data_IF_616766471854
#
_entry.id   IF_616766471854
#
_cell.length_a   1.000
_cell.length_b   1.000
_cell.length_c   1.000
_cell.angle_alpha   90.00
_cell.angle_beta   90.00
_cell.angle_gamma   90.00
#
_symmetry.space_group_name_H-M   'P 1'
#
loop_
_entity.id
_entity.type
_entity.pdbx_description
1 polymer ?
#
# COMPACT_ATOMS: atom_id res chain seq x y z
N UNK A 1 -11.23 -23.53 -31.65
CA UNK A 1 -11.10 -23.51 -33.14
C UNK A 1 -10.17 -24.89 -32.71
N UNK A 2 -10.29 -26.38 -33.53
CA UNK A 2 -9.86 -26.75 -33.31
C UNK A 2 -9.10 -26.92 -34.72
N UNK A 3 -7.84 -26.88 -34.65
CA UNK A 3 -6.62 -27.49 -35.64
C UNK A 3 -6.58 -28.90 -35.98
N UNK A 4 -6.28 -29.89 -36.40
CA UNK A 4 -5.71 -31.14 -36.45
C UNK A 4 -4.32 -31.03 -36.71
N UNK A 5 -4.22 -32.35 -35.83
CA UNK A 5 -2.63 -32.47 -36.20
C UNK A 5 -2.35 -34.08 -35.04
N UNK A 6 -2.32 -35.06 -35.10
CA UNK A 6 -2.22 -35.99 -34.66
C UNK A 6 -1.45 -36.56 -32.94
N UNK A 7 -2.20 -36.98 -31.90
CA UNK A 7 -2.78 -38.23 -31.96
C UNK A 7 -2.61 -38.63 -30.25
N UNK A 8 -3.66 -38.80 -29.74
CA UNK A 8 -4.39 -38.86 -28.54
C UNK A 8 -4.85 -38.14 -27.68
N UNK A 9 -6.48 -37.76 -27.43
CA UNK A 9 -6.91 -36.91 -26.42
C UNK A 9 -6.83 -37.83 -25.31
N UNK A 10 -6.07 -38.08 -23.87
CA UNK A 10 -6.46 -38.16 -22.71
C UNK A 10 -7.37 -37.94 -22.05
N UNK A 11 -8.80 -38.09 -22.22
CA UNK A 11 -9.82 -37.55 -21.66
C UNK A 11 -9.76 -37.95 -19.97
N UNK A 12 -9.45 -37.46 -18.93
CA UNK A 12 -9.55 -37.52 -17.99
C UNK A 12 -11.33 -37.18 -16.82
N UNK A 13 -11.55 -38.26 -17.07
CA UNK A 13 -12.92 -38.07 -16.09
C UNK A 13 -12.90 -38.39 -14.83
N UNK A 14 -13.05 -37.13 -14.26
CA UNK A 14 -13.14 -36.93 -13.08
C UNK A 14 -15.07 -37.40 -12.63
N UNK A 15 -14.45 -38.22 -11.78
CA UNK A 15 -15.84 -37.99 -10.87
C UNK A 15 -16.13 -37.55 -9.79
N UNK A 16 -17.00 -36.16 -9.96
CA UNK A 16 -17.23 -35.07 -9.37
C UNK A 16 -18.55 -36.00 -8.05
N UNK A 17 -18.91 -35.76 -6.88
CA UNK A 17 -19.87 -35.58 -6.39
C UNK A 17 -20.92 -34.87 -6.84
N UNK A 18 -22.21 -35.44 -6.85
CA UNK A 18 -23.50 -34.72 -7.68
C UNK A 18 -23.02 -32.77 -6.96
N UNK A 19 -23.19 -32.76 -5.96
CA UNK A 19 -23.29 -31.39 -5.67
C UNK A 19 -22.36 -30.51 -5.94
N UNK A 20 -21.36 -31.12 -6.74
CA UNK A 20 -19.58 -30.32 -7.70
C UNK A 20 -20.22 -29.90 -8.95
N UNK A 21 -20.82 -31.26 -9.65
CA UNK A 21 -21.36 -31.14 -10.95
C UNK A 21 -22.51 -29.92 -11.27
N UNK A 22 -23.32 -29.81 -10.30
CA UNK A 22 -24.08 -28.99 -10.35
C UNK A 22 -23.72 -27.36 -10.35
N UNK A 23 -22.38 -27.40 -10.07
CA UNK A 23 -21.46 -25.71 -9.80
C UNK A 23 -20.71 -25.48 -11.31
N UNK A 24 -20.90 -26.77 -12.46
CA UNK A 24 -20.30 -26.28 -13.69
C UNK A 24 -20.54 -26.35 -14.75
N UNK A 25 -22.58 -26.30 -14.56
CA UNK A 25 -23.25 -25.62 -15.56
C UNK A 25 -23.48 -23.85 -15.15
N UNK A 26 -24.09 -23.16 -16.54
CA UNK A 26 -23.68 -21.95 -16.66
C UNK A 26 -24.81 -21.42 -15.49
N UNK A 27 -25.02 -20.66 -15.06
CA UNK A 27 -26.58 -20.79 -14.51
C UNK A 27 -27.37 -19.78 -15.41
N UNK A 28 -28.58 -20.37 -15.14
CA UNK A 28 -30.13 -19.84 -16.15
C UNK A 28 -30.78 -19.20 -14.70
N UNK A 29 -29.89 -17.54 -14.62
CA UNK A 29 -30.56 -16.64 -13.67
C UNK A 29 -30.25 -16.65 -11.79
N UNK A 30 -30.29 -15.66 -11.51
CA UNK A 30 -29.38 -15.68 -9.69
C UNK A 30 -30.98 -15.95 -9.42
N UNK A 31 -30.90 -16.86 -8.82
CA UNK A 31 -32.01 -17.19 -7.54
C UNK A 31 -31.85 -17.85 -6.26
N UNK A 32 -30.75 -17.74 -6.06
CA UNK A 32 -30.29 -18.13 -5.00
C UNK A 32 -29.21 -17.19 -4.31
N UNK A 33 -29.35 -17.20 -2.62
CA UNK A 33 -28.42 -16.43 -1.60
C UNK A 33 -27.00 -16.50 -2.09
N UNK A 34 -26.46 -15.96 -2.38
CA UNK A 34 -24.68 -15.43 -2.95
C UNK A 34 -23.97 -16.90 -2.20
N UNK A 35 -23.51 -17.54 -3.18
CA UNK A 35 -22.37 -18.81 -2.95
C UNK A 35 -21.22 -18.32 -2.77
N UNK A 36 -20.91 -18.28 -1.15
CA UNK A 36 -19.42 -17.65 -0.83
C UNK A 36 -18.71 -19.22 -0.14
N UNK A 37 -17.17 -19.10 -1.13
CA UNK A 37 -16.12 -19.81 -0.43
C UNK A 37 -15.58 -19.69 0.95
N UNK A 38 -15.46 -20.25 1.82
CA UNK A 38 -15.37 -20.45 3.06
C UNK A 38 -14.15 -21.65 3.64
N UNK A 39 -13.71 -22.16 2.36
CA UNK A 39 -12.64 -22.76 2.43
C UNK A 39 -11.26 -21.94 2.80
N UNK A 40 -11.08 -21.12 1.74
CA UNK A 40 -10.36 -19.90 1.95
C UNK A 40 -10.14 -19.43 3.21
N UNK A 41 -8.76 -19.59 3.88
CA UNK A 41 -8.62 -19.71 5.77
C UNK A 41 -7.17 -18.53 5.07
N UNK A 42 -7.14 -17.26 5.94
CA UNK A 42 -5.78 -16.54 6.58
C UNK A 42 -5.35 -16.70 7.62
N UNK A 43 -4.12 -16.08 7.72
CA UNK A 43 -3.41 -16.22 9.33
C UNK A 43 -3.90 -15.00 9.65
N UNK A 44 -4.53 -14.38 10.13
CA UNK A 44 -4.92 -12.97 10.95
C UNK A 44 -4.33 -12.70 12.64
N UNK A 45 -3.25 -11.48 12.41
CA UNK A 45 -2.54 -11.50 13.72
C UNK A 45 -3.40 -10.40 14.75
N UNK A 46 -5.26 -10.76 14.51
CA UNK A 46 -5.54 -9.96 15.28
C UNK A 46 -5.76 -10.22 16.57
N UNK A 47 -5.99 -9.06 17.44
CA UNK A 47 -5.64 -9.23 19.33
C UNK A 47 -6.78 -8.42 19.77
N UNK A 48 -6.94 -8.48 21.56
CA UNK A 48 -7.74 -7.69 21.98
C UNK A 48 -6.78 -7.30 23.03
N UNK A 49 -5.54 -6.85 23.52
CA UNK A 49 -5.09 -6.92 24.84
C UNK A 49 -5.06 -6.03 25.72
N UNK A 50 -6.23 -5.35 25.77
CA UNK A 50 -6.59 -4.50 26.85
C UNK A 50 -8.38 -3.80 26.42
N UNK A 51 -8.83 -3.43 27.87
CA UNK A 51 -9.86 -2.91 27.76
C UNK A 51 -9.69 -1.69 28.54
N UNK A 52 -10.95 -0.63 28.56
CA UNK A 52 -10.88 0.50 29.23
C UNK A 52 -11.88 0.90 29.60
N UNK A 53 -12.20 1.49 30.94
CA UNK A 53 -13.90 1.96 31.23
C UNK A 53 -13.96 3.74 30.69
N UNK A 54 -14.71 3.47 29.85
CA UNK A 54 -15.03 5.00 29.29
C UNK A 54 -16.47 5.95 30.12
N UNK A 55 -16.13 7.11 29.72
CA UNK A 55 -17.59 8.04 30.20
C UNK A 55 -18.08 8.68 28.67
N UNK A 56 -19.04 8.59 28.58
CA UNK A 56 -19.50 9.58 27.41
C UNK A 56 -20.97 9.62 27.32
N UNK A 57 -21.48 11.16 27.25
CA UNK A 57 -22.60 11.10 27.44
C UNK A 57 -23.32 11.12 28.67
N UNK A 58 -22.33 11.05 29.66
CA UNK A 58 -22.67 10.19 30.97
C UNK A 58 -23.14 8.99 31.24
N UNK A 59 -22.78 8.31 30.11
CA UNK A 59 -22.77 6.58 30.03
C UNK A 59 -21.71 6.05 30.48
N UNK A 60 -21.59 5.38 31.73
CA UNK A 60 -20.19 4.41 32.28
C UNK A 60 -20.16 3.05 31.25
N UNK A 61 -18.93 2.35 30.27
CA UNK A 61 -19.39 1.43 30.07
C UNK A 61 -17.77 1.46 29.55
N UNK A 62 -17.28 0.08 29.29
CA UNK A 62 -16.41 -0.55 29.16
C UNK A 62 -16.37 -0.94 27.28
N UNK A 63 -14.98 -0.80 27.40
CA UNK A 63 -14.18 -0.59 25.34
C UNK A 63 -13.18 -1.71 25.11
N UNK A 64 -13.36 -2.65 24.70
CA UNK A 64 -12.64 -3.42 24.18
C UNK A 64 -11.16 -2.85 22.98
N UNK A 65 -10.00 -2.76 22.90
CA UNK A 65 -9.28 -2.09 22.43
C UNK A 65 -8.28 -3.47 21.04
N UNK A 66 -9.34 -3.48 19.97
CA UNK A 66 -9.34 -4.69 18.87
C UNK A 66 -7.61 -3.68 18.11
N UNK A 67 -6.82 -4.82 17.91
CA UNK A 67 -5.34 -4.62 17.58
C UNK A 67 -5.21 -5.69 16.33
N UNK A 68 -4.51 -5.34 15.35
CA UNK A 68 -4.25 -6.34 14.44
C UNK A 68 -2.43 -6.21 13.96
N UNK A 69 -1.58 -7.17 13.64
CA UNK A 69 -0.56 -7.12 13.70
C UNK A 69 0.67 -5.91 14.52
N UNK A 70 -0.08 -5.76 15.70
CA UNK A 70 0.04 -5.04 17.36
C UNK A 70 -0.24 -3.36 16.29
N UNK A 71 -1.00 -2.98 15.66
CA UNK A 71 -1.93 -1.52 15.25
C UNK A 71 -3.07 -1.50 15.87
N UNK A 72 -3.22 -0.92 16.56
CA UNK A 72 -4.87 -0.51 17.01
C UNK A 72 -5.70 -0.10 15.86
N UNK A 73 -6.49 -1.11 15.93
CA UNK A 73 -7.61 -0.59 14.41
C UNK A 73 -9.20 0.47 15.27
N UNK A 74 -9.66 -0.62 16.31
CA UNK A 74 -10.76 0.24 16.70
C UNK A 74 -10.95 0.05 18.49
N UNK A 75 -11.81 0.88 19.28
CA UNK A 75 -12.15 0.52 20.77
C UNK A 75 -13.50 0.61 20.22
N UNK A 76 -14.26 -0.68 20.89
CA UNK A 76 -15.85 -1.24 20.44
C UNK A 76 -16.06 -1.03 21.91
N UNK A 77 -17.37 -1.40 22.62
CA UNK A 77 -17.94 -2.26 23.18
C UNK A 77 -18.65 -3.05 23.11
N UNK A 78 -19.15 -3.92 23.99
CA UNK A 78 -20.10 -5.51 23.91
C UNK A 78 -21.04 -5.42 23.07
N UNK A 79 -21.59 -4.01 22.88
CA UNK A 79 -23.10 -4.02 22.26
C UNK A 79 -22.87 -4.21 21.03
N UNK A 80 -21.55 -3.31 19.92
CA UNK A 80 -20.95 -3.35 18.66
C UNK A 80 -20.71 -4.54 18.47
N UNK A 81 -19.94 -5.49 18.90
CA UNK A 81 -19.54 -6.81 18.77
C UNK A 81 -21.04 -8.09 18.70
N UNK A 82 -21.99 -7.26 19.24
CA UNK A 82 -23.00 -8.35 18.87
C UNK A 82 -24.08 -8.25 17.68
N UNK A 83 -23.33 -6.58 17.38
CA UNK A 83 -24.21 -6.35 16.21
C UNK A 83 -23.48 -6.83 15.38
N UNK A 84 -21.95 -6.75 15.12
CA UNK A 84 -21.47 -6.87 13.94
C UNK A 84 -21.84 -8.60 14.09
N UNK A 85 -22.05 -9.88 15.08
CA UNK A 85 -22.25 -11.18 14.83
C UNK A 85 -23.59 -11.32 14.46
N UNK A 86 -24.49 -10.27 14.75
CA UNK A 86 -25.64 -10.17 13.55
C UNK A 86 -25.89 -10.22 12.48
N UNK A 87 -25.01 -9.23 12.31
CA UNK A 87 -25.14 -8.56 10.53
C UNK A 87 -24.40 -9.53 9.84
N UNK A 88 -22.95 -10.12 10.46
CA UNK A 88 -22.30 -11.52 9.80
C UNK A 88 -23.35 -12.56 9.24
N UNK A 89 -24.18 -12.58 10.55
CA UNK A 89 -25.08 -14.28 10.59
C UNK A 89 -25.77 -13.96 9.14
N UNK A 90 -26.53 -12.42 9.13
CA UNK A 90 -27.19 -12.09 8.31
C UNK A 90 -27.06 -12.21 6.82
N UNK A 91 -25.66 -11.72 6.46
CA UNK A 91 -24.96 -12.20 5.36
C UNK A 91 -24.50 -13.21 4.86
N UNK A 92 -23.92 -14.38 5.99
CA UNK A 92 -22.92 -15.12 5.27
C UNK A 92 -24.29 -16.49 6.40
N UNK A 93 -25.34 -16.42 5.82
CA UNK A 93 -26.70 -17.24 6.30
C UNK A 93 -25.89 -18.92 6.75
N UNK A 94 -25.37 -19.56 5.65
CA UNK A 94 -24.65 -20.61 5.54
C UNK A 94 -23.63 -21.08 6.42
N UNK A 95 -22.71 -20.22 7.14
CA UNK A 95 -21.28 -20.24 7.81
C UNK A 95 -21.86 -20.19 9.17
N UNK A 96 -21.37 -21.40 10.00
CA UNK A 96 -21.25 -21.41 10.81
C UNK A 96 -20.77 -20.79 12.01
N UNK A 97 -21.30 -19.55 12.88
CA UNK A 97 -20.24 -19.18 13.18
C UNK A 97 -19.66 -19.47 14.80
N UNK A 98 -18.97 -19.21 15.43
CA UNK A 98 -18.65 -19.54 16.57
C UNK A 98 -18.96 -18.63 17.59
N UNK A 99 -19.05 -19.13 18.64
CA UNK A 99 -20.21 -18.35 19.96
C UNK A 99 -19.31 -17.09 20.36
N UNK A 100 -20.48 -16.37 20.14
CA UNK A 100 -20.02 -15.13 20.79
C UNK A 100 -20.19 -15.00 22.42
N UNK A 101 -19.30 -14.42 23.11
CA UNK A 101 -19.32 -14.31 24.83
C UNK A 101 -20.77 -13.75 25.33
N UNK A 102 -21.76 -14.40 25.66
CA UNK A 102 -23.15 -14.00 26.43
C UNK A 102 -23.16 -12.81 26.83
N UNK A 103 -24.25 -12.06 26.86
CA UNK A 103 -24.66 -10.90 27.84
C UNK A 103 -25.38 -11.45 29.36
N UNK A 104 -24.35 -10.63 29.91
CA UNK A 104 -24.99 -10.80 31.68
C UNK A 104 -25.67 -9.55 31.88
N UNK A 105 -26.62 -9.91 32.79
CA UNK A 105 -27.66 -8.75 33.22
C UNK A 105 -27.13 -7.95 34.49
N UNK A 106 -26.12 -8.39 34.78
CA UNK A 106 -25.26 -7.28 35.79
C UNK A 106 -24.03 -6.88 35.21
N UNK A 107 -23.65 -5.70 35.99
CA UNK A 107 -21.83 -5.00 36.15
C UNK A 107 -21.45 -6.52 36.69
N UNK A 108 -20.01 -6.24 35.50
CA UNK A 108 -19.49 -7.45 35.48
C UNK A 108 -18.39 -7.17 36.23
N UNK A 109 -17.21 -8.20 37.14
CA UNK A 109 -16.33 -8.19 37.72
C UNK A 109 -14.81 -7.85 36.62
N UNK A 110 -13.59 -7.67 36.93
CA UNK A 110 -12.72 -7.77 36.56
C UNK A 110 -12.30 -9.02 35.72
N UNK A 111 -12.67 -9.79 36.47
CA UNK A 111 -12.39 -11.26 36.17
C UNK A 111 -13.06 -11.55 34.88
N UNK A 112 -14.76 -10.79 34.93
CA UNK A 112 -15.78 -11.32 33.99
C UNK A 112 -15.23 -10.64 32.88
N UNK A 113 -14.67 -9.16 33.03
CA UNK A 113 -14.49 -8.49 31.78
C UNK A 113 -13.63 -9.01 31.04
N UNK A 114 -12.13 -9.59 31.73
CA UNK A 114 -11.14 -10.38 31.18
C UNK A 114 -11.20 -11.64 30.34
N UNK A 115 -12.32 -12.39 31.18
CA UNK A 115 -12.80 -13.33 30.51
C UNK A 115 -13.59 -13.15 29.07
N UNK A 116 -14.78 -12.19 28.76
CA UNK A 116 -15.07 -11.30 27.82
C UNK A 116 -14.18 -11.02 26.77
N UNK A 117 -12.68 -10.04 27.11
CA UNK A 117 -12.11 -9.86 26.30
C UNK A 117 -11.43 -10.97 26.05
N UNK A 118 -11.21 -12.32 26.45
CA UNK A 118 -10.23 -13.24 25.72
C UNK A 118 -11.40 -14.03 24.60
N UNK A 119 -12.51 -14.07 24.77
CA UNK A 119 -13.57 -14.53 24.42
C UNK A 119 -13.83 -13.65 23.29
N UNK A 120 -13.81 -12.23 22.79
CA UNK A 120 -14.05 -11.78 21.99
C UNK A 120 -12.93 -11.70 21.20
N UNK A 121 -11.41 -12.11 21.68
CA UNK A 121 -10.55 -12.26 20.74
C UNK A 121 -10.26 -13.07 20.32
N UNK A 122 -10.64 -14.56 20.65
CA UNK A 122 -10.99 -16.11 19.88
C UNK A 122 -12.18 -15.88 18.93
N UNK A 123 -12.98 -14.95 19.10
CA UNK A 123 -14.41 -15.26 18.23
C UNK A 123 -13.94 -14.02 17.16
N UNK A 124 -13.17 -13.29 17.16
CA UNK A 124 -12.88 -12.51 15.84
C UNK A 124 -11.73 -13.41 15.20
N UNK A 125 -10.39 -13.63 15.99
CA UNK A 125 -9.60 -14.80 15.41
C UNK A 125 -9.90 -16.10 14.21
N UNK A 126 -11.29 -16.30 14.58
CA UNK A 126 -11.71 -17.67 13.91
C UNK A 126 -12.87 -16.79 13.07
N UNK A 127 -13.77 -15.87 13.54
CA UNK A 127 -14.30 -15.29 12.11
C UNK A 127 -13.37 -14.19 11.10
N UNK A 128 -12.38 -13.78 11.18
CA UNK A 128 -11.41 -13.19 10.20
C UNK A 128 -10.52 -13.86 9.65
N UNK A 129 -10.02 -15.24 10.49
CA UNK A 129 -9.27 -16.16 9.78
C UNK A 129 -10.05 -16.80 8.19
N UNK A 130 -11.51 -16.48 8.24
CA UNK A 130 -12.39 -17.07 6.96
C UNK A 130 -11.95 -16.09 5.95
N UNK A 131 -11.39 -15.65 4.52
CA UNK A 131 -10.95 -14.53 3.74
C UNK A 131 -12.51 -14.14 3.43
N UNK A 132 -12.98 -14.26 2.98
CA UNK A 132 -14.46 -13.71 2.39
C UNK A 132 -15.37 -12.96 3.31
N UNK A 133 -14.62 -13.62 4.85
CA UNK A 133 -15.73 -12.68 6.13
C UNK A 133 -14.86 -11.90 6.60
N UNK A 134 -13.64 -11.70 6.88
CA UNK A 134 -12.69 -10.94 7.30
C UNK A 134 -12.12 -9.76 6.47
N UNK A 135 -12.61 -9.91 5.10
CA UNK A 135 -12.63 -9.17 3.68
C UNK A 135 -14.04 -8.74 3.91
N UNK A 136 -15.27 -8.24 4.00
CA UNK A 136 -16.54 -8.14 4.07
C UNK A 136 -16.73 -6.89 4.34
N UNK A 137 -17.22 -5.92 3.67
CA UNK A 137 -17.77 -4.30 4.56
C UNK A 137 -18.63 -4.39 5.80
N UNK A 138 -18.58 -5.47 6.04
CA UNK A 138 -19.35 -5.86 7.47
C UNK A 138 -18.28 -5.48 8.26
N UNK A 139 -17.40 -6.05 8.52
CA UNK A 139 -15.95 -6.26 9.06
C UNK A 139 -15.00 -5.16 9.11
N UNK A 140 -14.75 -4.89 7.75
CA UNK A 140 -13.95 -3.55 7.72
C UNK A 140 -14.67 -2.56 8.26
N UNK A 141 -16.56 -2.44 8.01
CA UNK A 141 -16.87 -1.24 8.73
C UNK A 141 -16.92 -1.21 10.57
N UNK A 142 -16.75 -2.33 11.02
CA UNK A 142 -16.61 -2.40 12.62
C UNK A 142 -15.22 -2.17 13.04
N UNK A 143 -14.27 -2.89 12.16
CA UNK A 143 -12.92 -2.97 12.68
C UNK A 143 -12.29 -1.21 11.94
N UNK A 144 -13.03 -0.42 11.73
CA UNK A 144 -12.77 0.88 11.10
C UNK A 144 -13.48 1.58 12.68
N UNK A 145 -13.00 2.83 13.17
CA UNK A 145 -13.43 3.66 14.29
C UNK A 145 -14.66 4.33 13.59
N UNK A 146 -15.49 4.01 14.43
CA UNK A 146 -16.94 4.96 13.86
C UNK A 146 -16.84 6.08 14.01
N UNK A 147 -17.72 7.12 13.32
CA UNK A 147 -17.39 8.44 13.12
C UNK A 147 -18.18 8.99 14.04
N UNK A 148 -18.58 8.94 15.22
CA UNK A 148 -18.96 9.63 16.36
C UNK A 148 -17.83 9.76 17.15
N UNK A 149 -17.02 9.42 17.24
CA UNK A 149 -15.83 9.30 17.85
C UNK A 149 -14.71 10.18 16.99
N UNK A 150 -15.13 11.04 16.34
CA UNK A 150 -13.85 11.72 15.10
C UNK A 150 -13.78 12.95 15.58
N UNK A 151 -13.41 13.03 16.94
CA UNK A 151 -13.23 14.65 17.26
C UNK A 151 -11.85 14.76 16.97
N UNK A 152 -11.26 13.69 16.38
CA UNK A 152 -9.79 14.12 15.72
C UNK A 152 -8.69 14.05 17.14
N UNK A 153 -8.88 14.72 17.78
CA UNK A 153 -8.03 15.14 19.23
C UNK A 153 -7.32 13.92 19.91
N UNK A 154 -7.77 12.33 19.59
CA UNK A 154 -7.15 11.33 20.11
C UNK A 154 -5.31 11.21 19.78
N UNK A 155 -4.25 11.14 20.70
CA UNK A 155 -3.25 10.37 20.52
C UNK A 155 -3.42 8.71 19.54
N UNK A 156 -3.12 8.70 18.87
CA UNK A 156 -2.14 7.34 18.27
C UNK A 156 -0.75 7.09 17.65
N UNK A 157 -0.28 5.68 17.79
CA UNK A 157 0.98 5.61 17.67
C UNK A 157 1.07 4.98 16.32
N UNK A 158 1.94 5.56 15.21
CA UNK A 158 2.26 5.25 13.71
C UNK A 158 3.46 4.95 13.83
N UNK A 159 3.28 3.23 13.06
CA UNK A 159 5.00 3.04 12.81
C UNK A 159 4.84 3.28 11.49
N UNK A 160 6.45 4.09 11.07
CA UNK A 160 6.74 4.26 9.75
C UNK A 160 8.17 3.70 9.53
N UNK A 161 8.02 2.90 8.27
CA UNK A 161 9.25 1.98 7.52
C UNK A 161 10.63 2.68 7.40
N UNK A 162 11.18 2.82 7.61
CA UNK A 162 12.50 3.89 7.39
C UNK A 162 13.52 2.90 6.23
N UNK A 163 14.45 3.71 5.32
CA UNK A 163 14.99 3.09 4.10
C UNK A 163 15.96 1.67 5.01
N UNK A 164 16.68 2.13 6.16
CA UNK A 164 17.28 1.16 7.01
C UNK A 164 16.66 -0.05 6.86
N UNK A 165 15.74 -0.88 7.01
CA UNK A 165 14.78 -1.96 7.60
C UNK A 165 14.26 -1.63 8.78
N UNK A 166 14.55 -0.64 9.54
CA UNK A 166 13.87 -0.34 11.05
C UNK A 166 12.80 0.68 11.06
N UNK A 167 11.97 0.28 11.95
CA UNK A 167 10.92 1.19 11.99
C UNK A 167 10.83 2.18 13.26
N UNK A 168 10.11 3.74 12.48
CA UNK A 168 10.26 4.52 13.94
C UNK A 168 8.62 4.78 13.96
N UNK A 169 7.94 4.79 15.49
CA UNK A 169 6.82 4.83 15.91
C UNK A 169 7.21 6.56 16.60
N UNK A 170 5.83 7.43 15.75
CA UNK A 170 5.30 8.47 15.97
C UNK A 170 4.00 8.73 17.03
N UNK A 171 4.06 9.55 17.86
CA UNK A 171 2.83 9.73 18.42
C UNK A 171 2.44 11.34 17.99
N UNK A 172 1.00 11.08 17.46
CA UNK A 172 0.41 12.07 16.50
C UNK A 172 -1.04 12.15 16.85
N UNK A 173 -1.91 13.01 16.51
CA UNK A 173 -3.32 13.29 16.66
C UNK A 173 -3.62 12.15 15.20
N UNK A 174 -5.24 11.43 15.46
CA UNK A 174 -6.36 10.74 14.68
C UNK A 174 -6.38 11.83 13.06
N UNK A 175 -6.34 13.01 13.36
CA UNK A 175 -6.68 14.08 12.44
C UNK A 175 -4.98 14.50 12.07
N UNK A 176 -4.26 14.09 12.07
CA UNK A 176 -2.61 14.49 11.50
C UNK A 176 -3.13 14.27 10.35
N UNK A 177 -2.49 15.67 9.38
CA UNK A 177 -2.22 15.66 7.81
C UNK A 177 -0.79 15.14 7.65
N UNK A 178 -0.59 14.49 6.51
CA UNK A 178 0.82 13.92 5.90
C UNK A 178 1.92 14.64 6.42
N UNK A 179 1.69 16.13 6.12
CA UNK A 179 3.33 16.72 6.75
C UNK A 179 2.89 17.34 8.47
N UNK A 180 1.81 17.14 9.08
CA UNK A 180 2.55 16.85 10.72
C UNK A 180 3.08 15.54 11.42
N UNK A 181 2.42 14.35 10.42
CA UNK A 181 3.16 13.10 10.56
C UNK A 181 4.73 13.00 10.31
N UNK A 182 4.83 13.87 8.59
CA UNK A 182 6.35 13.49 8.05
C UNK A 182 7.12 14.68 8.80
N UNK A 183 6.60 15.95 10.01
CA UNK A 183 7.32 16.56 10.27
C UNK A 183 7.63 15.80 11.62
N UNK A 184 6.95 14.79 12.64
CA UNK A 184 7.10 14.33 13.88
C UNK A 184 8.27 13.05 13.40
N UNK A 185 8.30 12.54 12.08
CA UNK A 185 9.34 11.35 11.70
C UNK A 185 10.63 12.23 11.71
N UNK A 186 10.69 12.93 10.79
CA UNK A 186 11.67 13.93 10.80
C UNK A 186 12.27 14.62 11.85
N UNK A 187 11.66 15.16 13.02
CA UNK A 187 12.45 15.46 14.34
C UNK A 187 12.78 14.03 15.09
N UNK A 188 12.16 12.78 14.74
CA UNK A 188 12.97 11.36 15.62
C UNK A 188 13.71 10.67 15.15
N UNK A 189 14.02 11.27 13.94
CA UNK A 189 15.23 10.59 13.51
C UNK A 189 16.51 11.69 13.39
N UNK A 190 16.00 12.45 13.78
CA UNK A 190 17.19 13.21 13.35
C UNK A 190 17.24 14.01 12.40
N UNK A 191 16.78 14.05 11.66
CA UNK A 191 16.67 14.71 9.89
C UNK A 191 17.05 16.41 10.18
N UNK A 192 17.72 16.55 9.71
CA UNK A 192 17.48 18.70 9.60
C UNK A 192 16.88 18.77 8.38
N UNK A 193 16.53 20.46 8.59
CA UNK A 193 15.23 20.61 7.67
C UNK A 193 16.26 21.14 6.35
N UNK A 194 17.13 20.93 5.95
CA UNK A 194 17.70 20.85 4.63
C UNK A 194 17.35 19.44 3.78
N UNK A 195 17.42 18.35 4.81
CA UNK A 195 17.94 17.09 4.48
C UNK A 195 16.31 16.68 4.33
N UNK A 196 15.18 17.42 4.81
CA UNK A 196 13.95 17.02 5.22
C UNK A 196 13.02 17.09 3.38
N UNK A 197 13.48 17.91 2.56
CA UNK A 197 13.55 18.53 1.34
C UNK A 197 13.35 17.55 0.57
N UNK A 198 14.40 16.74 1.04
CA UNK A 198 14.63 15.48 -0.10
C UNK A 198 13.74 13.89 0.45
N UNK A 199 13.01 13.84 1.11
CA UNK A 199 12.11 12.79 1.74
C UNK A 199 10.47 13.36 1.47
N UNK A 200 9.95 12.31 1.60
CA UNK A 200 8.85 12.25 1.94
C UNK A 200 8.01 11.05 2.42
N UNK A 201 7.05 11.26 2.86
CA UNK A 201 6.03 9.67 3.11
C UNK A 201 5.53 8.93 1.84
N UNK A 202 5.13 7.72 2.26
CA UNK A 202 4.47 7.30 0.74
C UNK A 202 3.96 5.66 2.01
N UNK A 203 2.55 5.82 1.16
CA UNK A 203 1.81 4.05 1.33
C UNK A 203 2.32 3.49 0.45
N UNK A 204 2.78 1.83 0.94
CA UNK A 204 3.03 0.79 0.58
C UNK A 204 1.68 0.16 0.24
N UNK A 205 1.35 0.02 -1.45
CA UNK A 205 0.61 -0.45 -2.38
C UNK A 205 0.36 -1.56 -1.98
N UNK A 206 1.60 -2.30 -2.64
CA UNK A 206 1.98 -3.77 -2.62
C UNK A 206 3.72 -3.46 -2.71
N UNK A 207 4.11 -5.29 -2.29
CA UNK A 207 5.49 -5.28 -2.31
C UNK A 207 6.29 -5.15 -3.55
N UNK A 208 6.09 -4.18 -5.05
CA UNK A 208 6.74 -3.64 -5.48
C UNK A 208 6.28 -2.29 -6.27
N UNK A 209 5.16 -1.56 -5.57
CA UNK A 209 4.90 -0.38 -5.65
C UNK A 209 4.38 0.56 -4.54
N UNK A 210 5.08 1.72 -4.32
CA UNK A 210 4.78 2.65 -3.13
C UNK A 210 4.01 4.02 -3.40
N UNK A 211 3.25 5.01 -3.52
CA UNK A 211 2.52 5.92 -3.72
C UNK A 211 2.75 6.89 -2.23
N UNK A 212 3.73 8.64 -2.59
CA UNK A 212 3.87 9.71 -2.64
C UNK A 212 2.30 9.70 -1.70
N UNK A 213 2.49 10.28 -0.56
CA UNK A 213 1.08 10.76 0.34
C UNK A 213 1.35 12.31 0.35
N UNK A 214 -0.28 12.84 -0.61
CA UNK A 214 -1.01 13.91 -0.31
C UNK A 214 -0.39 14.92 0.79
N UNK A 215 -0.37 16.21 1.09
CA UNK A 215 0.27 16.95 2.29
C UNK A 215 -1.02 16.90 3.11
N UNK A 216 -2.41 16.46 2.43
CA UNK A 216 -3.96 16.87 3.19
C UNK A 216 -4.26 15.55 3.34
N UNK A 217 -3.78 14.59 3.12
CA UNK A 217 -3.81 13.08 3.49
C UNK A 217 -4.08 12.79 5.02
N UNK A 218 -4.94 11.80 5.81
CA UNK A 218 -4.46 11.51 6.97
C UNK A 218 -3.77 10.16 6.98
N UNK A 219 -2.80 10.11 7.21
CA UNK A 219 -1.95 8.97 7.13
C UNK A 219 -2.37 7.78 8.26
N UNK A 220 -3.13 8.46 9.35
CA UNK A 220 -4.02 7.18 10.19
C UNK A 220 -5.02 6.41 9.60
N UNK A 221 -5.61 6.87 8.90
CA UNK A 221 -6.58 6.52 8.18
C UNK A 221 -6.16 5.55 6.96
N UNK A 222 -5.30 5.50 6.52
CA UNK A 222 -4.62 4.50 5.76
C UNK A 222 -4.24 3.51 6.59
N UNK A 223 -3.54 4.15 7.47
CA UNK A 223 -2.69 2.82 8.72
C UNK A 223 -4.00 1.72 8.95
N UNK A 224 -5.35 2.00 9.49
CA UNK A 224 -6.26 1.65 9.72
C UNK A 224 -6.83 0.95 8.05
N UNK A 225 -7.17 1.36 7.45
CA UNK A 225 -7.94 1.29 6.04
C UNK A 225 -6.82 -0.30 5.59
N UNK A 226 -5.35 -0.17 5.59
CA UNK A 226 -4.77 -1.56 5.60
C UNK A 226 -3.89 -2.11 6.17
N UNK A 227 -5.11 -2.95 7.18
CA UNK A 227 -4.57 -3.94 8.15
C UNK A 227 -4.01 -5.44 7.42
N UNK A 228 -5.06 -5.61 6.43
CA UNK A 228 -4.61 -6.71 5.97
C UNK A 228 -3.54 -6.72 4.49
N UNK A 229 -2.47 -5.52 4.25
CA UNK A 229 -2.15 -5.69 3.40
C UNK A 229 -0.98 -6.10 3.33
N UNK A 230 -0.37 -6.55 2.48
CA UNK A 230 0.76 -7.94 2.44
C UNK A 230 2.42 -7.49 2.51
N UNK A 231 2.30 -6.15 4.01
CA UNK A 231 3.47 -5.76 4.50
C UNK A 231 3.28 -5.74 5.78
N UNK A 232 4.30 -6.46 6.14
CA UNK A 232 4.42 -7.08 7.69
C UNK A 232 4.70 -5.62 8.43
N UNK A 233 4.08 -4.78 9.99
CA UNK A 233 4.87 -3.95 10.48
C UNK A 233 3.86 -2.42 10.21
N UNK A 234 4.44 -1.94 9.07
CA UNK A 234 3.40 -0.76 8.24
C UNK A 234 3.35 -0.45 6.73
N UNK A 235 1.89 0.09 6.63
CA UNK A 235 1.93 0.64 5.04
C UNK A 235 2.55 1.49 5.04
N UNK A 236 2.92 2.54 5.92
CA UNK A 236 3.34 3.70 6.08
C UNK A 236 5.01 3.59 5.96
N UNK A 237 6.09 4.45 4.96
CA UNK A 237 7.30 4.66 4.63
C UNK A 237 8.18 5.70 4.12
N UNK A 238 8.69 5.95 4.67
CA UNK A 238 10.12 7.00 4.42
C UNK A 238 10.58 6.97 3.46
N UNK A 239 10.76 7.68 2.12
CA UNK A 239 11.94 7.33 1.33
C UNK A 239 12.20 8.72 0.56
N UNK A 240 13.86 8.56 -0.20
CA UNK A 240 13.69 9.76 -1.05
C UNK A 240 12.28 10.12 -2.10
N UNK A 241 12.68 11.33 -1.87
CA UNK A 241 12.10 12.13 -2.95
C UNK A 241 12.71 13.37 -3.50
N UNK A 242 13.66 12.56 -4.35
CA UNK A 242 14.71 13.68 -5.72
C UNK A 242 15.33 12.46 -6.79
N UNK A 243 14.97 13.15 -8.02
CA UNK A 243 15.54 12.77 -9.21
C UNK A 243 16.69 12.97 -9.64
N UNK A 244 17.26 13.83 -9.28
CA UNK A 244 18.54 14.68 -9.72
C UNK A 244 19.66 13.66 -8.91
N UNK A 245 20.42 13.61 -9.72
CA UNK A 245 21.85 12.65 -8.95
C UNK A 245 22.46 13.53 -8.39
N UNK A 246 22.91 14.86 -9.29
CA UNK A 246 23.63 15.89 -8.76
C UNK A 246 23.57 16.42 -7.39
N UNK A 247 22.06 16.63 -7.13
CA UNK A 247 21.33 17.62 -5.62
C UNK A 247 21.69 16.44 -4.81
N UNK A 248 21.34 15.38 -5.51
CA UNK A 248 21.89 13.86 -4.26
C UNK A 248 23.21 14.08 -3.77
N UNK A 249 23.99 13.91 -4.55
CA UNK A 249 25.66 14.17 -4.42
C UNK A 249 25.58 15.48 -3.36
N UNK A 250 25.14 16.57 -3.17
CA UNK A 250 25.18 17.57 -2.63
C UNK A 250 24.98 16.88 -0.91
N UNK A 251 24.54 16.15 -0.98
CA UNK A 251 23.86 15.24 0.30
C UNK A 251 25.18 14.58 1.27
N UNK A 252 26.39 14.24 0.28
CA UNK A 252 27.49 13.22 0.57
C UNK A 252 27.77 13.45 1.72
N UNK A 253 27.93 14.68 2.48
CA UNK A 253 28.09 15.41 3.68
C UNK A 253 27.79 15.28 4.96
N UNK A 254 25.92 14.86 4.40
CA UNK A 254 25.53 14.10 5.82
C UNK A 254 25.08 12.45 5.87
N UNK A 255 25.13 12.41 6.49
CA UNK A 255 25.64 10.53 7.08
C UNK A 255 24.39 10.45 7.14
N UNK A 256 23.09 10.93 7.88
CA UNK A 256 21.61 10.13 7.45
C UNK A 256 21.50 10.08 6.04
N UNK A 257 21.32 11.13 5.63
CA UNK A 257 20.98 11.17 4.06
C UNK A 257 21.62 9.81 2.82
N UNK A 258 23.18 10.13 3.34
CA UNK A 258 24.00 8.81 2.54
C UNK A 258 23.25 7.68 2.95
N UNK A 259 23.27 7.64 4.86
CA UNK A 259 22.60 5.56 5.11
C UNK A 259 21.45 5.43 4.24
N UNK A 260 20.44 6.68 4.11
CA UNK A 260 19.20 6.60 3.97
C UNK A 260 19.11 5.81 2.45
N UNK A 261 19.93 7.14 1.26
CA UNK A 261 19.97 6.41 0.61
C UNK A 261 20.56 5.11 -0.09
N UNK A 262 21.50 4.85 0.67
CA UNK A 262 22.42 3.07 0.42
C UNK A 262 21.25 2.18 0.72
N UNK A 263 20.57 2.90 2.19
CA UNK A 263 19.64 1.50 1.88
C UNK A 263 18.33 1.20 1.28
N UNK A 264 18.02 2.43 0.84
CA UNK A 264 16.78 2.30 -0.17
C UNK A 264 17.48 1.44 -1.18
N UNK A 265 18.88 1.78 -1.71
CA UNK A 265 18.82 0.91 -3.10
C UNK A 265 18.96 -0.55 -2.96
N UNK A 266 19.85 -0.92 -1.75
CA UNK A 266 20.62 -2.19 -1.44
C UNK A 266 19.26 -2.81 -1.26
N UNK A 267 18.26 -2.13 -0.90
CA UNK A 267 17.19 -3.18 -0.26
C UNK A 267 15.92 -2.93 -1.32
N UNK A 268 15.90 -2.65 -2.46
CA UNK A 268 15.43 -2.62 -4.11
C UNK A 268 15.35 -3.87 -4.99
N UNK A 269 14.54 -4.23 -5.11
CA UNK A 269 14.37 -5.38 -5.96
C UNK A 269 15.23 -6.05 -6.59
N UNK A 270 15.81 -7.02 -6.95
CA UNK A 270 16.89 -7.64 -7.80
C UNK A 270 15.73 -7.48 -9.57
N UNK A 271 15.29 -7.04 -9.95
CA UNK A 271 14.56 -6.89 -10.50
C UNK A 271 15.29 -5.63 -11.50
N UNK A 272 16.42 -4.70 -10.64
CA UNK A 272 16.55 -3.29 -11.26
C UNK A 272 18.09 -3.70 -11.33
N UNK A 273 19.00 -3.35 -12.68
CA UNK A 273 19.90 -4.18 -12.97
C UNK A 273 21.14 -3.53 -12.10
N UNK A 274 20.90 -2.56 -11.13
CA UNK A 274 21.88 -2.23 -10.36
C UNK A 274 21.79 -3.17 -8.94
N UNK A 275 21.21 -4.01 -8.92
CA UNK A 275 20.98 -5.10 -8.51
C UNK A 275 22.21 -6.20 -8.27
N UNK A 276 22.83 -5.97 -9.82
CA UNK A 276 23.86 -6.96 -9.67
C UNK A 276 25.03 -6.81 -8.98
N UNK A 277 25.74 -8.13 -8.68
CA UNK A 277 26.90 -8.45 -7.60
C UNK A 277 27.78 -7.48 -8.09
N UNK A 278 28.45 -6.80 -7.14
CA UNK A 278 29.71 -5.99 -7.20
C UNK A 278 30.41 -7.49 -7.27
N UNK A 279 31.31 -7.33 -9.06
CA UNK A 279 32.41 -8.55 -9.11
C UNK A 279 33.21 -8.38 -7.88
N UNK A 280 33.71 -9.82 -7.11
CA UNK A 280 34.51 -9.99 -5.54
C UNK A 280 33.81 -9.84 -4.94
N UNK A 281 33.50 -10.61 -4.15
CA UNK A 281 33.44 -10.64 -2.88
C UNK A 281 33.04 -10.02 -1.47
N UNK A 282 31.96 -9.13 -0.98
CA UNK A 282 31.94 -9.16 0.36
C UNK A 282 30.86 -9.30 1.24
N UNK A 283 30.26 -10.93 1.34
CA UNK A 283 29.36 -11.29 2.29
C UNK A 283 29.27 -10.76 3.67
N UNK A 284 30.02 -10.02 3.98
CA UNK A 284 30.08 -9.26 5.49
C UNK A 284 29.44 -7.95 5.62
N UNK A 285 29.30 -7.02 4.11
CA UNK A 285 28.08 -6.22 4.35
C UNK A 285 26.53 -6.42 4.87
N UNK A 286 26.47 -7.08 5.59
CA UNK A 286 25.82 -7.20 6.76
C UNK A 286 25.58 -6.22 7.90
N UNK A 287 26.83 -5.23 8.14
CA UNK A 287 27.09 -4.82 9.10
C UNK A 287 27.55 -3.50 8.95
N UNK A 288 27.78 -2.42 10.01
CA UNK A 288 28.46 -0.99 9.53
C UNK A 288 29.09 -0.58 8.34
N UNK A 289 28.64 -0.41 7.37
CA UNK A 289 29.29 0.29 6.24
C UNK A 289 29.64 1.79 6.32
N UNK A 290 31.19 2.23 6.42
CA UNK A 290 31.80 3.29 6.91
C UNK A 290 30.63 4.43 5.47
N UNK A 291 30.88 5.82 5.82
CA UNK A 291 30.18 7.14 5.11
C UNK A 291 30.90 7.02 3.60
N UNK A 292 32.35 6.93 3.56
CA UNK A 292 32.82 6.60 2.49
C UNK A 292 32.56 5.90 1.59
N UNK A 293 32.31 4.77 1.73
CA UNK A 293 32.09 3.57 1.12
C UNK A 293 30.74 3.48 0.38
N UNK A 294 29.71 4.20 1.34
CA UNK A 294 28.38 4.20 1.07
C UNK A 294 28.46 5.26 0.06
N UNK A 295 28.97 6.00 0.05
CA UNK A 295 29.43 7.65 -1.00
C UNK A 295 29.75 6.75 -2.63
N UNK A 296 30.87 6.16 -2.27
CA UNK A 296 31.19 5.53 -3.83
C UNK A 296 30.68 4.16 -4.08
N UNK A 297 29.45 3.74 -3.39
CA UNK A 297 28.75 2.80 -3.85
C UNK A 297 27.54 3.87 -4.48
N UNK A 298 27.03 4.63 -3.98
CA UNK A 298 26.12 5.66 -4.55
C UNK A 298 26.61 6.44 -5.70
N UNK A 299 28.04 6.97 -5.76
CA UNK A 299 28.30 7.21 -6.94
C UNK A 299 28.42 6.26 -8.36
N UNK A 300 28.55 5.19 -8.18
CA UNK A 300 28.86 4.12 -8.99
C UNK A 300 27.13 3.84 -9.74
N UNK A 301 26.31 3.35 -8.38
CA UNK A 301 24.82 3.63 -8.87
C UNK A 301 23.85 4.84 -10.23
N UNK A 302 24.56 6.16 -9.65
CA UNK A 302 24.02 7.16 -10.09
C UNK A 302 23.99 7.50 -11.77
N UNK A 303 25.11 6.11 -12.32
CA UNK A 303 25.17 6.12 -13.41
C UNK A 303 24.83 5.67 -14.21
N UNK A 304 24.08 4.32 -13.49
CA UNK A 304 23.38 2.84 -13.64
C UNK A 304 21.85 3.95 -14.37
N UNK A 305 21.49 3.52 -15.65
CA UNK A 305 19.86 3.23 -16.20
C UNK A 305 18.98 3.11 -15.18
N UNK A 306 18.08 3.92 -14.79
CA UNK A 306 16.81 3.46 -14.12
C UNK A 306 17.14 3.72 -12.87
N UNK A 307 18.32 4.50 -12.42
CA UNK A 307 18.51 4.87 -10.99
C UNK A 307 17.65 6.29 -11.10
N UNK A 308 16.81 6.49 -9.86
CA UNK A 308 16.00 7.18 -9.58
C UNK A 308 14.89 7.29 -10.47
N UNK A 309 14.64 6.59 -11.06
CA UNK A 309 13.34 5.98 -12.21
C UNK A 309 12.32 5.67 -11.17
N UNK A 310 10.98 6.01 -11.17
CA UNK A 310 9.58 6.04 -10.39
C UNK A 310 8.96 4.97 -11.47
N UNK A 311 8.79 3.45 -11.65
CA UNK A 311 8.06 2.69 -12.52
C UNK A 311 6.70 2.76 -12.14
N UNK A 312 5.74 2.79 -12.61
CA UNK A 312 3.96 2.35 -12.26
C UNK A 312 3.08 1.01 -12.88
N UNK A 313 2.15 0.77 -11.96
CA UNK A 313 2.00 -0.45 -12.55
C UNK A 313 1.47 -0.39 -14.24
N UNK A 314 1.29 -1.71 -14.32
CA UNK A 314 0.53 -1.46 -15.66
C UNK A 314 -0.81 -0.75 -15.67
N UNK A 315 -0.91 0.16 -17.10
CA UNK A 315 -2.55 0.29 -17.18
C UNK A 315 -2.86 0.67 -18.76
N UNK A 316 -4.23 0.72 -18.37
CA UNK A 316 -4.40 0.97 -20.19
C UNK A 316 -4.05 2.93 -20.37
N UNK A 317 -4.00 3.03 -21.89
CA UNK A 317 -3.17 4.22 -22.23
C UNK A 317 -4.38 4.33 -23.54
N UNK A 318 -4.88 6.11 -24.32
CA UNK A 318 -5.44 6.07 -25.26
C UNK A 318 -4.20 5.98 -26.87
N UNK A 319 -3.05 5.99 -26.44
CA UNK A 319 -2.23 5.59 -27.43
C UNK A 319 -1.76 4.20 -28.22
N UNK A 320 -2.82 3.25 -27.02
CA UNK A 320 -2.90 1.78 -27.35
C UNK A 320 -4.26 1.81 -28.04
N UNK A 321 -4.31 0.36 -28.81
CA UNK A 321 -5.85 -0.13 -28.98
C UNK A 321 -5.87 -1.16 -28.39
N UNK A 322 -4.69 -2.11 -27.79
CA UNK A 322 -4.73 -2.66 -27.06
C UNK A 322 -3.79 -3.26 -26.23
N UNK A 323 -3.96 -3.49 -25.20
CA UNK A 323 -3.07 -4.23 -24.43
C UNK A 323 -2.67 -2.58 -23.83
N UNK A 324 -1.60 -2.67 -22.16
CA UNK A 324 -1.52 -2.26 -21.35
C UNK A 324 -0.11 -0.96 -21.73
N UNK A 325 0.27 -0.13 -20.78
CA UNK A 325 1.35 0.61 -20.99
C UNK A 325 1.92 0.71 -19.39
N UNK A 326 3.43 0.15 -18.82
CA UNK A 326 4.16 0.94 -17.98
C UNK A 326 4.70 2.27 -18.22
N UNK A 327 4.67 2.85 -17.36
CA UNK A 327 4.57 3.91 -17.08
C UNK A 327 6.38 4.51 -16.05
N UNK A 328 7.25 4.62 -16.90
CA UNK A 328 8.61 4.83 -16.23
C UNK A 328 8.60 6.57 -16.21
N UNK A 329 9.01 7.27 -15.14
CA UNK A 329 9.40 8.88 -14.94
C UNK A 329 10.73 8.68 -14.49
N UNK A 330 11.85 9.58 -14.97
CA UNK A 330 13.24 9.75 -14.46
C UNK A 330 13.57 11.12 -14.55
N UNK A 331 14.45 11.39 -13.74
CA UNK A 331 15.00 13.11 -14.50
C UNK A 331 15.59 13.10 -16.00
N UNK A 332 15.74 12.25 -16.55
CA UNK A 332 16.32 12.28 -18.24
C UNK A 332 15.26 12.65 -19.15
N UNK A 333 14.21 11.09 -18.50
CA UNK A 333 12.99 11.00 -19.69
C UNK A 333 11.86 10.34 -18.98
N UNK A 334 10.83 10.31 -19.59
CA UNK A 334 9.32 9.85 -19.28
C UNK A 334 9.38 9.08 -20.36
N UNK A 335 9.18 7.58 -20.11
CA UNK A 335 8.99 6.23 -21.17
C UNK A 335 7.50 5.75 -20.44
N UNK A 336 7.27 4.99 -22.01
CA UNK A 336 5.71 4.02 -21.93
C UNK A 336 6.03 3.03 -22.61
N UNK A 337 6.37 1.89 -21.75
CA UNK A 337 7.02 1.07 -22.08
C UNK A 337 5.43 -0.05 -22.74
N UNK A 338 5.49 -0.55 -23.46
CA UNK A 338 4.48 -1.21 -23.82
C UNK A 338 4.42 -2.72 -23.02
N UNK A 339 2.68 -3.47 -22.60
CA UNK A 339 3.02 -4.33 -22.15
C UNK A 339 1.44 -5.57 -22.52
N UNK A 340 1.22 -6.62 -22.55
CA UNK A 340 0.36 -7.11 -22.35
C UNK A 340 -1.16 -6.49 -21.48
N UNK A 341 -2.16 -7.07 -21.25
CA UNK A 341 -3.35 -7.10 -19.86
C UNK A 341 -2.62 -7.46 -18.90
N UNK A 342 -1.79 -8.38 -18.93
CA UNK A 342 -1.13 -8.76 -17.73
C UNK A 342 -0.08 -8.70 -17.32
N UNK A 343 0.17 -7.38 -18.28
CA UNK A 343 1.51 -6.97 -17.71
C UNK A 343 2.90 -7.09 -18.18
N UNK A 344 2.78 -8.52 -18.90
CA UNK A 344 4.27 -8.63 -19.92
C UNK A 344 4.52 -7.94 -20.78
N UNK A 345 5.88 -7.46 -20.65
CA UNK A 345 6.57 -6.59 -21.29
C UNK A 345 6.81 -6.74 -22.67
N UNK A 346 6.33 -6.12 -23.76
CA UNK A 346 6.67 -6.08 -25.22
C UNK A 346 8.00 -5.39 -25.19
N UNK A 347 8.53 -5.24 -26.55
CA UNK A 347 9.79 -4.57 -27.32
C UNK A 347 9.16 -3.07 -27.73
N UNK A 348 8.06 -3.00 -27.61
CA UNK A 348 7.91 -1.34 -27.71
C UNK A 348 7.89 -0.35 -26.69
N UNK A 349 9.03 0.36 -27.29
CA UNK A 349 9.10 1.63 -25.78
C UNK A 349 8.88 3.04 -26.28
N UNK A 350 8.13 4.24 -26.14
CA UNK A 350 8.20 5.39 -26.48
C UNK A 350 8.72 6.33 -25.03
N UNK A 351 10.11 6.95 -25.41
CA UNK A 351 10.79 7.18 -24.71
C UNK A 351 10.17 9.39 -25.14
N UNK A 352 9.71 9.76 -23.95
CA UNK A 352 9.78 11.04 -24.34
C UNK A 352 10.72 12.23 -23.70
N UNK A 353 11.39 12.82 -24.47
CA UNK A 353 12.13 14.13 -23.80
C UNK A 353 11.28 15.03 -23.02
N UNK A 354 12.20 15.72 -21.69
CA UNK A 354 11.45 16.86 -20.67
C UNK A 354 11.18 17.83 -21.84
N UNK A 355 11.98 18.38 -22.40
CA UNK A 355 11.95 19.81 -23.66
C UNK A 355 10.70 19.14 -24.68
N UNK A 356 9.79 18.05 -24.83
CA UNK A 356 9.05 17.64 -25.74
C UNK A 356 7.59 18.04 -25.04
N UNK A 357 7.64 18.18 -23.49
CA UNK A 357 6.62 18.50 -22.86
C UNK A 357 6.06 19.61 -22.67
N UNK A 358 4.69 20.25 -23.17
CA UNK A 358 3.87 20.91 -23.38
C UNK A 358 3.37 21.23 -21.81
N UNK A 359 2.15 20.29 -21.83
CA UNK A 359 1.10 20.45 -20.46
C UNK A 359 0.85 18.95 -19.82
N UNK A 360 0.48 18.77 -18.77
CA UNK A 360 -0.14 17.80 -17.77
C UNK A 360 -1.40 18.54 -17.45
N UNK A 361 -2.18 17.53 -17.16
CA UNK A 361 -2.90 17.84 -15.96
C UNK A 361 -3.63 16.23 -15.46
N UNK A 362 -4.75 16.37 -14.69
CA UNK A 362 -5.50 14.91 -14.09
C UNK A 362 -6.60 15.24 -14.47
N UNK A 363 -7.25 13.97 -14.77
CA UNK A 363 -9.01 13.89 -15.44
C UNK A 363 -9.53 13.44 -14.05
N UNK A 364 -9.86 13.83 -12.95
CA UNK A 364 -10.40 13.54 -11.86
C UNK A 364 -12.13 12.34 -12.26
N UNK A 365 -12.45 12.43 -13.56
CA UNK A 365 -13.73 12.05 -13.56
C UNK A 365 -13.59 10.44 -14.10
N UNK A 366 -11.81 10.56 -15.56
CA UNK A 366 -11.54 9.74 -16.13
C UNK A 366 -10.82 8.63 -15.24
N UNK A 367 -10.41 9.37 -13.94
CA UNK A 367 -9.39 8.66 -13.64
C UNK A 367 -7.90 8.77 -14.31
N UNK A 368 -7.59 9.96 -14.66
CA UNK A 368 -6.43 9.52 -15.71
C UNK A 368 -5.43 10.19 -15.52
N UNK A 369 -3.89 10.42 -15.85
CA UNK A 369 -2.96 11.38 -16.28
C UNK A 369 -3.07 12.07 -17.34
N UNK A 370 -3.39 13.40 -17.74
CA UNK A 370 -3.23 13.87 -19.14
C UNK A 370 -1.54 14.23 -19.22
N UNK A 371 -0.90 13.80 -21.10
CA UNK A 371 -0.11 15.15 -20.76
C UNK A 371 -0.23 15.00 -22.71
N UNK A 372 0.07 16.37 -22.97
CA UNK A 372 0.47 16.88 -24.47
C UNK A 372 2.12 16.88 -24.72
N UNK A 373 2.87 16.58 -25.45
CA UNK A 373 4.28 16.76 -25.91
C UNK A 373 3.88 16.87 -27.43
N UNK A 374 4.91 17.60 -27.67
CA UNK A 374 5.09 18.36 -29.33
C UNK A 374 6.38 17.69 -29.62
N UNK A 375 6.71 17.03 -31.07
CA UNK A 375 7.80 16.39 -31.57
C UNK A 375 8.23 17.58 -32.93
N UNK A 376 9.31 17.86 -32.81
CA UNK A 376 9.64 18.89 -34.15
C UNK A 376 8.55 20.13 -33.94
N UNK A 377 8.31 19.79 -35.82
CA UNK A 377 7.45 20.71 -36.15
C UNK A 377 5.76 19.82 -36.59
N UNK A 378 6.24 18.56 -35.51
CA UNK A 378 4.71 17.87 -35.72
C UNK A 378 3.43 18.88 -34.42
N UNK A 379 2.30 18.75 -34.79
CA UNK A 379 0.90 19.20 -34.09
C UNK A 379 1.63 18.64 -32.81
N UNK A 380 1.17 19.45 -31.47
CA UNK A 380 0.56 19.18 -30.56
C UNK A 380 0.47 17.69 -30.09
N UNK A 381 0.37 17.09 -29.25
CA UNK A 381 -0.39 15.38 -29.10
C UNK A 381 -1.04 15.21 -27.33
N UNK A 382 -2.60 15.13 -27.32
CA UNK A 382 -2.30 14.95 -26.11
C UNK A 382 -2.81 13.12 -25.67
N UNK A 383 -2.13 12.51 -25.13
CA UNK A 383 -2.12 10.92 -24.65
C UNK A 383 -2.84 10.58 -22.84
N UNK A 384 -3.69 9.84 -22.79
CA UNK A 384 -4.53 9.82 -21.44
C UNK A 384 -3.83 8.25 -21.03
N UNK A 385 -2.97 8.48 -19.50
CA UNK A 385 -3.36 6.97 -19.19
C UNK A 385 -4.23 6.77 -17.59
N UNK A 386 -4.59 6.16 -17.95
CA UNK A 386 -5.77 5.33 -16.85
C UNK A 386 -5.28 4.81 -15.73
N UNK A 387 -5.58 5.39 -14.40
CA UNK A 387 -4.52 5.20 -13.68
C UNK A 387 -5.11 4.84 -12.06
N UNK A 388 -5.09 4.88 -10.99
CA UNK A 388 -5.96 4.95 -9.85
C UNK A 388 -4.96 6.16 -9.09
N UNK A 389 -3.38 5.90 -10.16
CA UNK A 389 -2.37 7.03 -9.49
C UNK A 389 -2.34 7.94 -9.99
N UNK A 390 -2.82 8.77 -10.92
CA UNK A 390 -3.16 10.14 -11.55
C UNK A 390 -2.59 10.87 -11.00
N UNK A 391 -3.07 11.17 -9.71
CA UNK A 391 -2.30 12.47 -8.88
C UNK A 391 -1.11 12.22 -8.42
N UNK A 392 -0.72 10.86 -8.02
CA UNK A 392 0.95 11.09 -8.08
C UNK A 392 1.78 10.87 -9.45
N UNK A 393 1.29 10.37 -10.32
CA UNK A 393 1.68 10.68 -11.55
C UNK A 393 1.92 12.32 -12.04
N UNK A 394 1.19 13.45 -11.55
CA UNK A 394 1.20 14.17 -12.06
C UNK A 394 2.14 15.11 -10.93
N UNK A 395 2.40 14.63 -9.48
CA UNK A 395 3.20 15.06 -8.52
C UNK A 395 4.67 14.36 -8.70
N UNK A 396 5.15 13.74 -9.91
CA UNK A 396 6.28 13.04 -10.26
C UNK A 396 6.47 14.02 -11.19
N UNK A 397 5.64 14.48 -12.10
CA UNK A 397 5.99 15.26 -13.34
C UNK A 397 6.32 16.86 -12.14
N UNK A 398 5.29 17.04 -11.69
CA UNK A 398 5.59 18.78 -10.97
C UNK A 398 7.45 18.33 -10.50
N UNK A 399 7.81 17.58 -9.72
CA UNK A 399 8.91 16.95 -9.12
C UNK A 399 10.25 17.41 -9.77
N UNK A 400 9.55 17.02 -11.05
CA UNK A 400 11.00 16.35 -12.02
C UNK A 400 11.24 18.28 -12.37
N UNK A 401 10.19 18.52 -12.65
CA UNK A 401 10.22 20.01 -13.57
C UNK A 401 10.41 20.81 -12.84
N UNK A 402 10.17 20.91 -11.45
CA UNK A 402 11.25 21.46 -10.67
C UNK A 402 12.53 21.41 -10.13
N UNK A 403 12.75 20.01 -10.27
CA UNK A 403 14.04 19.58 -9.86
C UNK A 403 15.42 20.73 -11.74
N UNK A 404 14.63 20.28 -12.54
CA UNK A 404 14.97 20.69 -13.74
C UNK A 404 15.41 22.27 -13.64
N UNK A 405 14.35 23.19 -12.81
CA UNK A 405 14.23 24.38 -13.19
C UNK A 405 15.34 24.50 -11.91
N UNK A 406 15.53 23.72 -11.27
CA UNK A 406 16.87 24.32 -10.23
C UNK A 406 18.47 24.40 -11.01
N UNK A 407 18.14 23.37 -12.05
CA UNK A 407 19.44 23.17 -12.98
C UNK A 407 19.74 23.83 -14.22
N UNK A 408 18.60 25.04 -14.24
CA UNK A 408 18.28 25.67 -15.52
C UNK A 408 18.36 25.00 -16.72
N UNK A 409 17.83 23.58 -17.15
CA UNK A 409 17.43 22.77 -18.11
C UNK A 409 16.52 22.55 -18.42
N UNK A 410 15.20 23.24 -17.91
CA UNK A 410 13.83 23.55 -18.47
C UNK A 410 13.25 25.09 -18.16
#
# INVERSE_FOLDING_TARGET
LIRAGEKELVLTVLSVPPHEAESLEPPEEPLGPPFYDYSEKQAVPISIPTYKHVEQSGEKFVVYNVYMAGRQLCSKRYREFAILHQNLKREFANFTFPRLPGKWPFSLSEQQLDARRRGLEEYLEKVCSIRVIGESDIMQEFLSESDENYNGVSDVELRVALPDVTTVTVRVKKNSTTDQVYQAVAAKVGMDSVTANYFALFEVINHSFVRKLAPNEFPHKLYVQNYTSAVPGTCLTLRKWLFTTEEEALLNDNDLAVAYFFHQVRNSRPEFPWSAPLGGGNPSWGGWVPRWDRVLYLNMLRTCEGYNEITFPHCSCDSRRKGHVISAISIRHFKLHACTEEGQLENQVIAFEWEEMQRWDTDEEGMAFCFEYARAEKKPRWVKIFTPYFNYMHECFERVFCELKWRKEV
#
